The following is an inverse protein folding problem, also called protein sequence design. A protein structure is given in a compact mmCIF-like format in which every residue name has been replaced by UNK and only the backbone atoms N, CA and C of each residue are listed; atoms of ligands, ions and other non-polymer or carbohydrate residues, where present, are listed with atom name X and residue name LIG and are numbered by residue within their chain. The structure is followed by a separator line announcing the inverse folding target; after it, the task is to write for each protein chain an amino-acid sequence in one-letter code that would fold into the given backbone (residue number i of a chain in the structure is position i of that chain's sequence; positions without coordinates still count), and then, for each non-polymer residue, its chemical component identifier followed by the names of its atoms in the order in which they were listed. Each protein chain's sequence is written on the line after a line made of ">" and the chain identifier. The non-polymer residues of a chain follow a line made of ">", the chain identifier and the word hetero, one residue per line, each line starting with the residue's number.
data_IF_972953201450
#
_entry.id   IF_972953201450
#
_cell.length_a   1.000
_cell.length_b   1.000
_cell.length_c   1.000
_cell.angle_alpha   90.00
_cell.angle_beta   90.00
_cell.angle_gamma   90.00
#
_symmetry.space_group_name_H-M   'P 1'
#
loop_
_entity.id
_entity.type
_entity.pdbx_description
1 polymer ?
#
# COMPACT_ATOMS: atom_id res chain seq x y z
N UNK A 1 -21.81 -16.37 22.33
CA UNK A 1 -21.11 -15.74 22.04
C UNK A 1 -20.34 -16.37 20.97
N UNK A 2 -19.77 -17.61 21.58
CA UNK A 2 -18.91 -18.31 20.66
C UNK A 2 -18.91 -18.67 19.02
N UNK A 3 -20.62 -18.84 18.90
CA UNK A 3 -20.58 -19.34 17.82
C UNK A 3 -20.79 -18.33 16.28
N UNK A 4 -21.05 -16.85 17.07
CA UNK A 4 -20.48 -15.73 15.58
C UNK A 4 -19.10 -15.83 15.48
N UNK A 5 -18.29 -16.26 16.15
CA UNK A 5 -16.76 -15.81 15.70
C UNK A 5 -16.41 -17.35 14.70
N UNK A 6 -17.19 -18.44 15.26
CA UNK A 6 -16.71 -19.74 14.05
C UNK A 6 -17.74 -19.28 12.68
N UNK A 7 -18.44 -18.68 12.04
CA UNK A 7 -19.33 -18.76 11.07
C UNK A 7 -18.56 -17.32 10.10
N UNK A 8 -18.02 -16.23 10.68
CA UNK A 8 -16.87 -15.64 10.39
C UNK A 8 -15.86 -15.77 9.92
N UNK A 9 -14.79 -16.71 10.24
CA UNK A 9 -14.08 -17.21 10.13
C UNK A 9 -14.25 -18.51 8.99
N UNK A 10 -15.22 -19.26 8.53
CA UNK A 10 -15.83 -20.09 8.02
C UNK A 10 -15.98 -18.98 6.05
N UNK A 11 -16.35 -18.11 6.58
CA UNK A 11 -16.65 -17.05 5.09
C UNK A 11 -15.73 -16.30 4.80
N UNK A 12 -14.60 -16.31 5.34
CA UNK A 12 -13.37 -15.57 4.84
C UNK A 12 -12.62 -17.05 4.50
N UNK A 13 -12.61 -17.97 4.74
CA UNK A 13 -12.03 -19.28 4.51
C UNK A 13 -12.15 -19.77 3.39
N UNK A 14 -13.37 -19.52 2.91
CA UNK A 14 -14.38 -19.56 2.15
C UNK A 14 -14.38 -19.33 0.90
N UNK A 15 -13.64 -17.88 1.05
CA UNK A 15 -13.18 -16.87 0.23
C UNK A 15 -12.20 -16.94 -0.24
N UNK A 16 -10.88 -17.22 0.59
CA UNK A 16 -9.59 -17.70 0.11
C UNK A 16 -9.70 -18.63 -0.19
N UNK A 17 -10.48 -19.99 -0.34
CA UNK A 17 -10.30 -21.20 -1.16
C UNK A 17 -11.04 -21.15 -2.62
N UNK A 18 -12.26 -20.31 -2.40
CA UNK A 18 -12.58 -19.82 -4.22
C UNK A 18 -11.49 -18.83 -4.84
N UNK A 19 -10.97 -17.88 -4.49
CA UNK A 19 -9.62 -17.49 -5.21
C UNK A 19 -8.96 -18.89 -5.67
N UNK A 20 -8.27 -19.61 -4.56
CA UNK A 20 -6.97 -20.39 -5.31
C UNK A 20 -8.24 -21.48 -6.01
N UNK A 21 -9.26 -21.73 -6.62
CA UNK A 21 -9.83 -22.55 -7.35
C UNK A 21 -10.51 -21.82 -8.42
N UNK A 22 -10.24 -20.53 -8.73
CA UNK A 22 -10.84 -19.93 -10.02
C UNK A 22 -9.78 -19.58 -11.09
N UNK A 23 -10.39 -19.95 -11.86
CA UNK A 23 -9.74 -19.63 -13.17
C UNK A 23 -9.62 -18.30 -13.63
N UNK A 24 -8.56 -17.77 -14.06
CA UNK A 24 -8.19 -16.55 -14.26
C UNK A 24 -8.76 -15.77 -15.03
N UNK A 25 -9.65 -16.25 -15.93
CA UNK A 25 -10.51 -15.66 -16.66
C UNK A 25 -11.87 -14.76 -15.99
N UNK A 26 -12.12 -14.76 -14.88
CA UNK A 26 -13.58 -13.61 -14.62
C UNK A 26 -13.61 -14.21 -12.89
N UNK A 27 -12.56 -13.10 -12.32
CA UNK A 27 -12.59 -12.70 -11.20
C UNK A 27 -12.46 -11.23 -10.96
N UNK A 28 -14.21 -10.97 -11.21
CA UNK A 28 -14.41 -9.67 -10.24
C UNK A 28 -14.03 -9.63 -8.96
N UNK A 29 -12.89 -8.74 -8.41
CA UNK A 29 -12.24 -8.89 -7.23
C UNK A 29 -13.12 -7.87 -6.52
N UNK A 30 -13.62 -7.88 -5.82
CA UNK A 30 -14.23 -6.35 -4.50
C UNK A 30 -12.59 -6.89 -3.62
N UNK A 31 -11.80 -5.68 -3.94
CA UNK A 31 -11.03 -5.71 -2.84
C UNK A 31 -11.20 -4.42 -1.58
N UNK A 32 -12.07 -4.81 -1.06
CA UNK A 32 -11.92 -4.17 0.34
C UNK A 32 -10.48 -4.33 0.84
N UNK A 33 -10.19 -2.99 1.34
CA UNK A 33 -8.58 -2.68 1.40
C UNK A 33 -8.83 -3.28 3.18
N UNK A 34 -7.83 -4.31 3.71
CA UNK A 34 -7.74 -4.49 4.88
C UNK A 34 -7.77 -3.35 5.71
N UNK A 35 -9.35 -2.72 6.32
CA UNK A 35 -9.42 -1.70 6.62
C UNK A 35 -10.93 -1.76 7.40
N UNK A 36 -10.39 -1.91 8.96
CA UNK A 36 -11.41 -1.63 10.00
C UNK A 36 -12.82 -2.03 9.79
N UNK A 37 -13.61 -2.93 9.90
CA UNK A 37 -14.76 -2.97 9.93
C UNK A 37 -15.24 -2.84 11.15
N UNK A 38 -15.32 -1.33 11.64
CA UNK A 38 -16.08 -1.25 13.11
C UNK A 38 -17.16 -1.86 13.39
N UNK A 39 -17.67 -2.60 14.50
CA UNK A 39 -18.79 -3.23 15.24
C UNK A 39 -20.18 -2.35 14.66
N UNK A 40 -19.91 -0.83 14.98
CA UNK A 40 -21.11 -0.11 14.67
C UNK A 40 -21.35 0.08 13.54
N UNK A 41 -21.15 -0.19 12.30
CA UNK A 41 -21.42 -0.10 10.91
C UNK A 41 -22.58 -0.88 10.38
N UNK A 42 -23.01 -2.24 11.73
CA UNK A 42 -23.74 -3.05 11.20
C UNK A 42 -25.37 -2.96 11.32
N UNK A 43 -25.61 -1.40 12.53
CA UNK A 43 -26.94 -1.36 12.79
C UNK A 43 -27.58 0.14 12.31
N UNK A 44 -27.41 0.67 11.21
CA UNK A 44 -28.28 1.99 10.79
C UNK A 44 -28.62 1.76 9.04
N UNK A 45 -29.47 0.54 8.63
CA UNK A 45 -30.67 0.48 7.91
C UNK A 45 -31.87 1.17 8.15
N UNK A 46 -32.25 2.39 8.05
CA UNK A 46 -33.36 2.82 7.62
C UNK A 46 -33.52 4.65 7.15
N UNK A 47 -33.88 4.01 5.63
CA UNK A 47 -34.64 5.02 4.91
C UNK A 47 -35.59 6.55 5.28
N UNK A 48 -34.98 7.27 5.00
CA UNK A 48 -36.13 8.23 4.74
C UNK A 48 -35.57 9.48 4.02
N UNK A 49 -36.64 9.93 2.96
CA UNK A 49 -36.03 11.20 1.85
C UNK A 49 -37.05 11.88 2.61
N UNK A 50 -36.56 13.50 2.62
CA UNK A 50 -37.50 14.58 1.84
C UNK A 50 -36.27 15.72 2.21
N UNK A 51 -35.85 16.50 1.10
CA UNK A 51 -36.55 17.32 0.83
C UNK A 51 -35.39 18.83 1.25
N UNK A 52 -34.89 20.35 0.53
CA UNK A 52 -35.43 21.21 0.29
C UNK A 52 -34.43 22.54 1.33
N UNK A 53 -33.54 22.95 1.13
CA UNK A 53 -33.11 24.29 0.62
C UNK A 53 -31.85 24.77 0.32
N UNK A 54 -31.71 25.95 -0.28
CA UNK A 54 -29.96 26.73 -0.57
C UNK A 54 -29.83 27.26 0.53
N UNK A 55 -28.82 27.43 0.76
CA UNK A 55 -28.47 29.00 1.25
C UNK A 55 -26.49 28.58 0.66
N UNK A 56 -26.10 29.33 -0.20
CA UNK A 56 -24.79 30.44 -0.52
C UNK A 56 -24.15 30.48 0.51
N UNK A 57 -22.88 30.29 0.68
CA UNK A 57 -21.96 30.95 1.00
C UNK A 57 -20.57 30.38 0.83
N UNK A 58 -19.89 30.90 -0.11
CA UNK A 58 -18.46 31.19 -0.60
C UNK A 58 -17.65 31.43 0.38
N UNK A 59 -16.71 31.08 0.77
CA UNK A 59 -15.87 30.65 1.33
C UNK A 59 -14.50 29.99 0.54
N UNK A 60 -13.41 30.45 -0.30
CA UNK A 60 -12.40 30.27 -0.62
C UNK A 60 -11.57 29.70 0.45
N UNK A 61 -11.59 28.12 0.95
CA UNK A 61 -10.18 27.75 1.61
C UNK A 61 -9.62 26.15 0.74
N UNK A 62 -8.16 26.86 0.36
CA UNK A 62 -7.93 25.91 -0.54
C UNK A 62 -7.80 24.93 0.26
N UNK A 63 -8.46 24.18 0.94
CA UNK A 63 -8.23 22.97 1.47
C UNK A 63 -8.58 21.69 0.22
N UNK A 64 -6.97 21.14 -0.11
CA UNK A 64 -6.92 20.49 -1.13
C UNK A 64 -8.15 19.11 -0.54
N UNK A 65 -9.21 18.48 -0.67
CA UNK A 65 -10.01 17.43 -0.60
C UNK A 65 -9.00 16.30 -1.01
N UNK A 66 -8.14 15.90 -0.31
CA UNK A 66 -7.97 14.57 -0.62
C UNK A 66 -9.11 13.33 -1.06
N UNK A 67 -8.67 12.79 -1.95
CA UNK A 67 -10.00 11.95 -2.31
C UNK A 67 -9.76 10.69 -1.74
N UNK A 68 -11.12 10.16 -1.50
CA UNK A 68 -11.29 8.89 -0.64
C UNK A 68 -10.98 7.92 -1.85
N UNK A 69 -10.17 7.49 -1.97
CA UNK A 69 -9.93 6.27 -3.02
C UNK A 69 -10.43 4.82 -2.49
N UNK A 70 -10.86 4.74 -1.19
CA UNK A 70 -11.50 3.65 -0.88
C UNK A 70 -12.46 2.36 -1.93
N UNK A 71 -13.29 3.33 -2.66
CA UNK A 71 -13.97 2.51 -3.43
C UNK A 71 -13.51 2.71 -4.89
N UNK A 72 -12.81 2.77 -5.08
CA UNK A 72 -11.90 2.80 -6.85
C UNK A 72 -12.15 1.41 -6.99
N UNK A 73 -12.79 0.66 -8.10
CA UNK A 73 -12.78 -0.60 -8.56
C UNK A 73 -11.92 -0.71 -9.32
N UNK A 74 -10.59 -1.54 -9.16
CA UNK A 74 -9.43 -2.47 -9.85
C UNK A 74 -10.16 -3.15 -10.78
N UNK A 75 -9.62 -3.07 -11.87
CA UNK A 75 -10.10 -4.01 -13.24
C UNK A 75 -8.82 -4.53 -14.06
N UNK A 76 -9.11 -5.35 -14.62
CA UNK A 76 -8.06 -5.82 -15.67
C UNK A 76 -8.21 -4.71 -16.86
N UNK A 77 -9.54 -4.00 -17.17
CA UNK A 77 -9.62 -3.58 -18.19
C UNK A 77 -9.03 -2.14 -18.24
N UNK A 78 -8.92 -1.86 -16.63
CA UNK A 78 -7.60 -0.04 -16.03
C UNK A 78 -6.07 -0.54 -16.70
N UNK A 79 -5.79 -2.26 -16.57
CA UNK A 79 -4.86 -2.24 -17.23
C UNK A 79 -4.02 -2.23 -18.62
N UNK A 80 -5.11 -3.01 -18.68
CA UNK A 80 -5.24 -2.85 -20.19
C UNK A 80 -5.78 -1.53 -21.29
N UNK A 81 -5.86 -0.39 -20.86
CA UNK A 81 -5.73 0.62 -21.38
C UNK A 81 -4.64 1.24 -20.98
N UNK A 82 -4.18 1.30 -19.59
CA UNK A 82 -2.85 1.67 -19.44
C UNK A 82 -1.23 1.41 -20.48
N UNK A 83 -1.38 -0.05 -20.70
CA UNK A 83 -0.79 -0.54 -21.56
C UNK A 83 -0.66 -0.10 -23.07
N UNK A 84 -1.96 0.04 -23.40
CA UNK A 84 -2.48 0.38 -25.18
C UNK A 84 -2.26 1.74 -25.03
N UNK A 85 -1.69 3.00 -23.82
CA UNK A 85 -1.84 4.34 -23.85
C UNK A 85 -0.69 4.88 -25.07
N UNK A 86 0.09 3.65 -24.81
CA UNK A 86 1.65 3.97 -24.95
C UNK A 86 2.63 5.19 -24.35
N UNK A 87 2.09 5.25 -22.94
CA UNK A 87 2.60 6.16 -21.74
C UNK A 87 4.16 5.94 -21.72
N UNK A 88 4.88 6.62 -21.38
CA UNK A 88 5.81 6.57 -20.63
C UNK A 88 6.72 7.38 -19.56
N UNK A 89 6.82 7.48 -18.72
CA UNK A 89 7.74 8.29 -17.73
C UNK A 89 9.05 7.73 -16.97
N UNK A 90 9.75 8.75 -16.51
CA UNK A 90 11.37 8.16 -15.69
C UNK A 90 11.40 9.25 -14.91
N UNK A 91 11.84 9.08 -13.93
CA UNK A 91 12.30 10.11 -12.46
C UNK A 91 13.93 9.74 -12.78
N UNK A 92 14.41 10.46 -13.11
CA UNK A 92 16.43 11.15 -13.35
C UNK A 92 16.49 10.66 -11.22
N UNK A 93 17.49 10.39 -12.11
CA UNK A 93 18.97 10.67 -10.72
C UNK A 93 18.05 10.17 -9.37
N UNK A 94 17.18 9.39 -9.27
CA UNK A 94 16.87 8.88 -7.67
C UNK A 94 17.43 8.08 -7.15
N UNK A 95 17.81 8.58 -5.85
CA UNK A 95 18.87 7.90 -5.03
C UNK A 95 18.45 6.45 -4.53
N UNK A 96 19.40 5.32 -5.03
CA UNK A 96 18.97 3.73 -4.78
C UNK A 96 19.91 3.83 -2.56
N UNK A 97 19.07 3.22 -2.29
CA UNK A 97 19.61 2.49 -1.32
C UNK A 97 19.66 1.30 -0.91
N UNK A 98 20.62 -0.02 -0.18
CA UNK A 98 20.26 -1.14 -0.47
C UNK A 98 19.85 -0.95 1.56
N UNK A 99 18.43 -1.50 1.83
CA UNK A 99 18.58 -2.02 3.11
C UNK A 99 19.31 -2.73 4.08
N UNK A 100 20.13 -3.47 3.32
CA UNK A 100 21.29 -4.56 4.11
C UNK A 100 22.57 -3.79 3.83
N UNK A 101 23.59 -4.20 5.33
CA UNK A 101 22.40 -4.88 6.47
C UNK A 101 22.19 -4.24 7.60
N UNK A 102 21.85 -2.76 7.73
CA UNK A 102 21.14 -2.69 8.93
C UNK A 102 20.13 -3.03 9.08
N UNK A 103 18.89 -2.88 8.39
CA UNK A 103 18.11 -3.14 8.20
C UNK A 103 17.14 -4.55 7.50
N UNK A 104 17.60 -5.41 8.28
CA UNK A 104 16.55 -7.01 7.52
C UNK A 104 15.59 -6.87 6.93
N UNK A 105 14.85 -6.53 7.25
CA UNK A 105 13.55 -6.11 7.39
C UNK A 105 12.51 -4.69 7.09
N UNK A 106 13.41 -3.72 6.62
CA UNK A 106 13.13 -2.72 6.63
C UNK A 106 13.66 -2.33 5.41
N UNK A 107 12.41 -2.36 4.44
CA UNK A 107 12.24 -2.48 3.09
C UNK A 107 11.10 -0.71 3.01
N UNK A 108 9.94 -0.83 3.60
CA UNK A 108 9.54 0.49 4.05
C UNK A 108 10.23 1.45 4.28
N UNK A 109 11.38 1.28 5.52
CA UNK A 109 11.55 2.51 6.28
C UNK A 109 13.35 2.98 4.59
N UNK A 110 13.30 2.35 4.22
CA UNK A 110 14.84 2.05 3.25
C UNK A 110 14.16 2.75 1.92
N UNK A 111 12.34 2.41 1.58
CA UNK A 111 12.01 3.21 0.25
C UNK A 111 11.33 4.58 0.60
N UNK A 112 11.17 4.74 1.98
CA UNK A 112 10.68 6.21 2.77
C UNK A 112 12.53 7.06 2.27
N UNK A 113 13.19 6.50 3.04
CA UNK A 113 14.37 7.37 3.20
C UNK A 113 14.90 7.79 1.83
N UNK A 114 14.83 6.81 0.15
CA UNK A 114 15.04 7.01 -0.75
C UNK A 114 14.26 8.02 -1.14
N UNK A 115 12.68 8.39 -1.20
CA UNK A 115 12.12 9.79 -1.53
C UNK A 115 12.76 10.46 -0.78
N UNK A 116 12.60 10.31 0.84
CA UNK A 116 13.39 11.72 1.48
C UNK A 116 14.37 12.51 0.71
N UNK A 117 15.09 11.44 0.86
CA UNK A 117 16.52 12.04 -0.28
C UNK A 117 16.29 12.52 -1.30
N UNK A 118 15.39 12.29 -2.21
CA UNK A 118 15.24 12.71 -3.57
C UNK A 118 14.47 13.96 -3.19
N UNK A 119 13.92 14.31 -2.31
CA UNK A 119 12.92 15.65 -2.11
C UNK A 119 14.15 16.43 -1.45
N UNK A 120 15.19 16.37 -1.32
CA UNK A 120 16.01 16.95 -0.34
C UNK A 120 16.33 16.99 1.21
N UNK A 121 15.61 16.14 1.66
CA UNK A 121 15.99 15.86 2.69
C UNK A 121 17.68 14.92 3.15
N UNK A 122 17.99 15.14 4.27
CA UNK A 122 19.59 14.33 4.71
C UNK A 122 18.65 13.23 5.43
N UNK A 123 17.94 12.43 5.35
CA UNK A 123 17.67 11.13 6.12
C UNK A 123 18.53 10.01 5.98
N UNK A 124 18.32 9.18 6.73
CA UNK A 124 19.28 8.04 7.42
C UNK A 124 17.93 6.89 7.58
N UNK A 125 18.24 6.01 7.04
CA UNK A 125 16.99 4.86 7.35
C UNK A 125 17.47 4.10 8.46
N UNK A 126 18.18 4.64 9.17
CA UNK A 126 19.07 3.46 10.78
C UNK A 126 17.87 4.69 11.74
N UNK A 127 17.98 5.83 11.26
CA UNK A 127 17.71 7.28 12.12
C UNK A 127 16.20 6.59 12.33
N UNK A 128 15.58 6.97 11.62
CA UNK A 128 14.09 6.78 10.33
C UNK A 128 13.72 5.57 11.31
N UNK A 129 13.97 4.50 11.54
CA UNK A 129 13.99 3.12 11.76
C UNK A 129 13.50 3.24 13.30
N UNK A 130 15.08 3.98 14.29
CA UNK A 130 15.16 3.92 15.39
C UNK A 130 14.16 5.09 15.77
N UNK A 131 13.74 5.83 15.37
CA UNK A 131 13.20 7.25 16.05
C UNK A 131 12.10 7.96 15.51
N UNK A 132 11.67 7.43 14.63
CA UNK A 132 10.17 8.03 13.98
C UNK A 132 9.46 6.83 13.21
N UNK A 133 9.96 5.27 13.26
CA UNK A 133 9.10 4.40 13.10
C UNK A 133 8.53 3.84 14.58
N UNK A 134 7.09 3.93 14.91
CA UNK A 134 6.07 3.41 15.70
C UNK A 134 6.23 1.99 15.35
N UNK A 135 6.55 1.10 16.53
CA UNK A 135 6.99 -0.65 16.43
C UNK A 135 5.78 -0.88 17.34
N UNK A 136 5.35 -1.96 16.88
CA UNK A 136 4.71 -3.01 17.94
C UNK A 136 5.15 -4.75 18.09
N UNK A 137 5.15 -5.33 19.34
CA UNK A 137 5.36 -6.58 18.98
C UNK A 137 4.54 -7.75 18.18
N UNK A 138 5.19 -8.63 18.09
CA UNK A 138 4.13 -9.96 17.61
C UNK A 138 3.89 -10.62 19.17
N UNK A 139 2.62 -11.31 18.65
CA UNK A 139 0.85 -11.11 17.75
C UNK A 139 0.34 -9.80 18.21
N UNK A 140 0.76 -9.05 19.39
CA UNK A 140 -0.82 -8.24 19.45
C UNK A 140 -0.41 -6.63 18.47
N UNK A 141 0.82 -6.91 17.56
CA UNK A 141 0.78 -5.75 16.77
C UNK A 141 -0.21 -6.15 15.17
N UNK A 142 -0.29 -4.34 14.87
CA UNK A 142 -1.36 -4.21 13.63
C UNK A 142 -0.49 -3.81 12.78
N UNK A 143 -0.14 -4.17 11.37
CA UNK A 143 0.56 -3.43 10.65
C UNK A 143 0.13 -2.59 9.83
N UNK A 144 -1.14 -2.01 9.91
CA UNK A 144 -1.59 -0.85 9.41
C UNK A 144 -1.40 0.40 10.80
N UNK A 145 -1.11 0.12 12.12
CA UNK A 145 -0.71 0.78 13.19
C UNK A 145 0.39 0.96 13.36
N UNK A 146 1.16 0.04 13.43
CA UNK A 146 2.57 -0.20 13.72
C UNK A 146 3.45 -1.14 13.03
N UNK A 147 4.55 -0.58 12.95
CA UNK A 147 5.33 -2.20 12.68
C UNK A 147 5.53 -3.32 12.93
N UNK A 148 5.30 -4.23 12.32
CA UNK A 148 5.12 -5.55 13.45
C UNK A 148 6.58 -6.18 13.61
N UNK A 149 7.49 -5.69 14.95
CA UNK A 149 8.57 -6.45 15.32
C UNK A 149 9.59 -4.94 15.29
N UNK A 150 10.65 -5.22 14.49
CA UNK A 150 12.02 -3.90 14.38
C UNK A 150 12.30 -4.37 13.11
N UNK A 151 12.39 -3.24 12.53
CA UNK A 151 13.39 -3.62 11.22
C UNK A 151 14.80 -3.73 11.20
N UNK A 152 15.60 -3.80 12.33
CA UNK A 152 16.75 -4.48 12.78
C UNK A 152 16.66 -5.81 12.58
N UNK A 153 15.61 -6.55 13.22
CA UNK A 153 15.46 -8.09 13.40
C UNK A 153 15.17 -8.99 12.33
N UNK A 154 15.76 -9.40 11.53
CA UNK A 154 15.17 -10.56 10.44
C UNK A 154 14.07 -11.40 10.75
N UNK A 155 13.99 -11.48 11.95
CA UNK A 155 12.62 -12.08 12.04
C UNK A 155 11.26 -11.70 12.38
N UNK A 156 11.51 -9.72 12.16
CA UNK A 156 10.52 -9.09 11.91
C UNK A 156 9.72 -9.62 11.18
N UNK A 157 8.53 -8.92 10.63
CA UNK A 157 7.42 -8.92 9.98
C UNK A 157 7.21 -7.42 8.52
N UNK A 158 6.87 -6.28 9.06
CA UNK A 158 7.04 -5.17 8.29
C UNK A 158 5.34 -3.89 8.78
N UNK A 159 5.11 -3.18 7.50
CA UNK A 159 4.23 -2.26 8.25
C UNK A 159 3.50 -2.48 6.62
N UNK A 160 2.41 -1.37 6.78
CA UNK A 160 1.48 -1.02 5.73
C UNK A 160 1.94 0.40 5.29
N UNK A 161 1.21 0.68 4.16
CA UNK A 161 0.86 2.29 3.73
C UNK A 161 0.74 3.73 5.36
N UNK A 162 -0.22 3.22 5.86
CA UNK A 162 -0.80 3.93 7.45
C UNK A 162 0.58 4.65 7.93
N UNK A 163 1.18 3.20 8.43
CA UNK A 163 2.49 3.70 9.35
C UNK A 163 3.30 4.29 8.79
N UNK A 164 3.77 3.83 7.63
CA UNK A 164 5.10 5.09 6.58
C UNK A 164 4.65 6.48 6.15
N UNK A 165 3.34 6.55 6.18
CA UNK A 165 2.44 7.81 6.11
C UNK A 165 2.99 8.50 7.42
N UNK A 166 2.84 7.80 8.49
CA UNK A 166 2.81 8.74 9.82
C UNK A 166 4.27 8.77 10.05
N UNK A 167 5.02 8.06 9.99
CA UNK A 167 6.28 7.77 10.30
C UNK A 167 7.22 9.10 9.14
N UNK A 168 6.66 9.11 8.24
CA UNK A 168 7.13 10.59 7.58
C UNK A 168 6.95 11.63 7.64
N UNK A 169 5.78 11.84 8.54
CA UNK A 169 4.89 13.49 8.67
C UNK A 169 5.74 13.57 9.99
N UNK A 170 5.97 12.30 11.23
CA UNK A 170 6.55 12.68 12.40
C UNK A 170 8.09 13.52 11.59
N UNK A 171 8.69 12.16 10.84
CA UNK A 171 10.20 12.89 10.31
C UNK A 171 10.09 14.68 10.09
N UNK A 172 8.70 15.13 9.83
CA UNK A 172 8.71 16.29 9.53
C UNK A 172 8.44 16.77 7.90
N UNK A 173 7.92 15.41 7.21
CA UNK A 173 7.57 15.67 5.43
C UNK A 173 6.17 15.93 5.86
N UNK A 174 5.52 16.04 4.38
CA UNK A 174 4.31 15.98 4.23
C UNK A 174 4.12 14.70 3.58
N UNK A 175 3.42 13.70 4.19
CA UNK A 175 2.95 12.48 3.16
C UNK A 175 1.85 12.38 2.85
N UNK A 176 1.39 11.50 2.26
CA UNK A 176 0.04 11.24 1.66
C UNK A 176 -0.22 9.59 1.18
N UNK A 177 -1.01 9.08 2.20
CA UNK A 177 -1.74 7.85 1.86
C UNK A 177 -2.52 7.73 0.80
N UNK A 178 -2.02 7.16 -0.24
CA UNK A 178 -2.82 7.39 -1.58
C UNK A 178 -3.32 5.34 -2.20
N UNK A 179 -3.40 4.82 -0.66
CA UNK A 179 -3.65 3.59 -1.19
C UNK A 179 -5.17 3.72 -1.41
N UNK A 180 -5.67 2.56 -2.48
CA UNK A 180 -6.50 2.07 -3.37
C UNK A 180 -7.09 4.03 -4.65
N UNK A 181 -5.92 4.22 -4.87
CA UNK A 181 -6.32 5.05 -6.02
C UNK A 181 -5.75 3.92 -7.30
N UNK A 182 -6.26 4.78 -8.26
CA UNK A 182 -6.14 3.89 -9.49
C UNK A 182 -4.08 3.71 -9.82
N UNK A 183 -4.14 2.74 -10.71
CA UNK A 183 -2.36 2.44 -11.38
C UNK A 183 -2.58 3.88 -12.24
N UNK A 184 -3.06 3.88 -12.93
CA UNK A 184 -3.16 5.29 -13.93
C UNK A 184 -3.17 6.52 -12.94
N UNK A 185 -3.90 7.01 -11.71
CA UNK A 185 -3.10 7.83 -10.64
C UNK A 185 -1.76 7.48 -10.28
N UNK A 186 -1.41 6.60 -10.00
CA UNK A 186 -0.20 6.15 -9.64
C UNK A 186 1.21 6.43 -10.57
N UNK A 187 0.63 6.30 -12.20
CA UNK A 187 1.28 6.52 -13.08
C UNK A 187 1.43 7.98 -13.37
N UNK A 188 0.32 8.82 -13.27
CA UNK A 188 0.03 10.52 -13.25
C UNK A 188 1.41 11.00 -12.10
N UNK A 189 1.52 10.52 -10.65
CA UNK A 189 2.46 11.17 -10.14
C UNK A 189 3.60 10.58 -10.33
N UNK A 190 3.79 9.80 -10.77
CA UNK A 190 5.60 9.58 -11.90
C UNK A 190 6.03 10.60 -13.23
N UNK A 191 4.87 10.69 -13.90
CA UNK A 191 4.53 11.54 -14.73
C UNK A 191 5.37 12.99 -14.13
N UNK A 192 4.73 13.57 -13.64
CA UNK A 192 4.54 14.43 -12.37
C UNK A 192 5.93 14.92 -12.16
N UNK A 193 7.13 14.02 -11.77
CA UNK A 193 8.61 13.47 -11.39
C UNK A 193 7.89 13.44 -9.49
N UNK A 194 7.20 12.73 -9.09
CA UNK A 194 6.58 12.34 -8.00
C UNK A 194 6.97 10.85 -7.77
N UNK A 195 7.83 10.24 -7.14
CA UNK A 195 7.73 8.66 -6.58
C UNK A 195 6.90 8.20 -5.29
N UNK A 196 6.48 7.09 -6.03
CA UNK A 196 5.70 6.71 -5.06
C UNK A 196 6.11 5.53 -4.64
N UNK A 197 5.54 5.11 -3.38
CA UNK A 197 6.27 4.29 -2.20
C UNK A 197 5.05 3.26 -3.07
N UNK A 198 5.78 1.97 -3.00
CA UNK A 198 4.58 0.97 -3.04
C UNK A 198 4.52 -0.60 -2.64
N UNK A 199 3.47 -1.42 -2.37
CA UNK A 199 3.70 -2.50 -1.49
C UNK A 199 3.28 -3.64 -2.94
N UNK A 200 4.08 -4.37 -2.93
CA UNK A 200 4.50 -5.76 -4.06
C UNK A 200 5.23 -7.24 -2.96
N UNK A 201 5.49 -7.82 -4.32
CA UNK A 201 5.87 -8.91 -3.38
C UNK A 201 7.48 -8.92 -3.53
N UNK A 202 8.47 -9.27 -2.97
CA UNK A 202 9.94 -10.08 -3.54
C UNK A 202 9.72 -10.73 -4.97
N UNK A 203 11.09 -9.83 -5.94
CA UNK A 203 11.19 -10.03 -6.94
C UNK A 203 9.75 -10.10 -7.85
N UNK A 204 8.68 -9.89 -7.55
CA UNK A 204 7.09 -10.19 -8.13
C UNK A 204 6.95 -11.48 -8.13
N UNK A 205 7.53 -12.51 -7.20
CA UNK A 205 7.26 -13.55 -6.57
C UNK A 205 5.78 -13.53 -6.31
N UNK A 206 4.78 -14.87 -6.61
CA UNK A 206 3.30 -14.66 -6.13
C UNK A 206 3.22 -15.14 -4.48
N UNK A 207 2.66 -14.39 -3.97
CA UNK A 207 2.51 -13.95 -2.68
C UNK A 207 1.60 -15.64 -1.78
N UNK A 208 2.15 -15.98 -0.38
CA UNK A 208 1.60 -16.94 -0.30
C UNK A 208 0.61 -16.56 1.36
N UNK A 209 -0.38 -16.97 1.16
CA UNK A 209 -1.46 -15.85 2.49
C UNK A 209 -1.88 -17.43 3.01
N UNK A 210 -1.54 -16.94 4.67
CA UNK A 210 -2.04 -17.66 5.31
C UNK A 210 -0.81 -18.83 5.69
N UNK A 211 0.16 -17.93 5.93
CA UNK A 211 1.18 -18.92 6.43
C UNK A 211 1.61 -17.96 8.22
N UNK A 212 0.96 -16.55 7.88
CA UNK A 212 1.15 -15.77 8.83
C UNK A 212 -0.28 -14.92 9.18
N UNK A 213 -1.16 -15.64 10.62
CA UNK A 213 -2.59 -15.24 11.05
C UNK A 213 -2.47 -15.06 12.39
N UNK A 214 -2.90 -13.70 13.06
CA UNK A 214 -3.17 -13.70 14.12
C UNK A 214 -4.06 -12.58 14.58
N UNK A 215 -4.53 -12.25 15.37
CA UNK A 215 -5.75 -11.39 16.24
C UNK A 215 -4.71 -10.47 17.11
N UNK A 216 -4.66 -9.14 16.41
CA UNK A 216 -3.54 -8.10 17.14
C UNK A 216 -4.34 -7.90 18.44
N UNK A 217 -4.21 -6.89 19.45
CA UNK A 217 -4.07 -6.67 20.34
C UNK A 217 -5.82 -5.84 20.16
N UNK A 218 -6.18 -4.82 18.90
CA UNK A 218 -7.06 -3.95 18.37
C UNK A 218 -8.23 -4.82 18.29
N UNK A 219 -8.37 -6.39 18.22
CA UNK A 219 -8.90 -7.44 17.42
C UNK A 219 -9.27 -7.59 16.39
N UNK A 220 -8.47 -6.72 15.70
CA UNK A 220 -8.27 -6.92 14.09
C UNK A 220 -7.43 -8.44 13.70
N UNK A 221 -8.07 -9.00 12.84
CA UNK A 221 -7.91 -10.20 12.38
C UNK A 221 -7.05 -9.69 10.71
N UNK A 222 -5.09 -10.50 11.15
CA UNK A 222 -4.20 -9.94 10.47
C UNK A 222 -4.10 -11.30 9.57
N UNK A 223 -3.90 -11.36 8.44
CA UNK A 223 -3.78 -12.31 7.23
C UNK A 223 -2.31 -11.46 6.05
N UNK A 224 -0.89 -12.09 6.93
CA UNK A 224 0.45 -11.46 6.51
C UNK A 224 0.34 -12.24 5.44
N UNK A 225 0.68 -11.13 3.95
CA UNK A 225 0.87 -11.95 2.75
C UNK A 225 2.27 -12.16 2.72
N UNK A 226 2.63 -13.61 2.42
CA UNK A 226 3.95 -13.65 2.22
C UNK A 226 4.43 -13.42 1.31
N UNK A 227 6.30 -12.91 1.34
CA UNK A 227 7.26 -12.43 0.14
C UNK A 227 6.47 -11.01 0.30
N UNK A 228 5.98 -10.31 1.22
CA UNK A 228 5.57 -9.04 1.51
C UNK A 228 6.86 -8.22 0.62
N UNK A 229 6.86 -7.11 0.21
CA UNK A 229 7.83 -5.81 -0.30
C UNK A 229 7.29 -4.79 -0.67
N UNK A 230 8.07 -3.68 -0.10
CA UNK A 230 7.80 -2.29 -0.55
C UNK A 230 8.92 -2.05 -1.10
N UNK A 231 8.83 -0.97 -2.38
CA UNK A 231 9.25 -0.21 -3.43
C UNK A 231 9.04 0.85 -3.72
N UNK A 232 9.91 1.54 -4.75
CA UNK A 232 9.72 3.25 -5.21
C UNK A 232 9.03 2.78 -6.33
N UNK A 233 8.01 3.03 -6.97
CA UNK A 233 8.02 3.25 -8.42
C UNK A 233 8.54 4.74 -8.67
N UNK A 234 9.69 4.64 -9.73
CA UNK A 234 9.62 5.98 -10.26
C UNK A 234 10.04 5.82 -11.77
N UNK A 235 9.29 5.20 -12.08
CA UNK A 235 9.83 5.17 -13.77
C UNK A 235 8.52 3.90 -14.61
N UNK A 236 8.04 4.63 -16.08
CA UNK A 236 7.04 2.79 -16.22
C UNK A 236 7.20 3.36 -17.91
N UNK A 237 7.00 2.36 -18.85
CA UNK A 237 7.02 2.20 -20.26
C UNK A 237 5.89 1.53 -20.41
N UNK A 238 4.63 1.56 -21.11
CA UNK A 238 3.36 0.90 -21.23
C UNK A 238 3.38 0.03 -22.22
N UNK A 239 4.18 0.79 -23.36
CA UNK A 239 4.03 0.24 -24.43
C UNK A 239 4.94 -0.98 -24.48
N UNK A 240 6.36 -1.27 -23.47
CA UNK A 240 6.80 -1.90 -23.44
C UNK A 240 6.78 -3.02 -22.31
N UNK A 241 5.36 -2.55 -21.48
CA UNK A 241 4.95 -3.41 -20.25
C UNK A 241 6.00 -3.22 -19.24
N UNK A 242 7.23 -2.53 -18.97
CA UNK A 242 7.77 -2.54 -18.34
C UNK A 242 7.57 -1.76 -16.60
N UNK A 243 7.78 -1.43 -15.43
CA UNK A 243 7.58 -0.63 -14.62
C UNK A 243 9.20 -0.73 -14.15
N UNK A 244 9.73 0.44 -13.31
CA UNK A 244 11.28 0.84 -12.88
C UNK A 244 11.02 1.23 -11.50
N UNK A 245 11.98 0.51 -10.81
CA UNK A 245 11.39 0.33 -9.34
C UNK A 245 12.76 0.86 -8.62
N UNK A 246 12.68 1.89 -7.89
CA UNK A 246 14.14 1.29 -7.09
C UNK A 246 13.97 0.60 -5.65
N UNK A 247 14.48 -0.44 -5.28
CA UNK A 247 14.41 -1.60 -5.31
C UNK A 247 15.16 -1.45 -3.64
N UNK A 248 14.70 -1.61 -2.24
CA UNK A 248 15.38 -2.16 -1.20
C UNK A 248 16.59 -3.13 -1.06
N UNK A 249 16.30 -3.65 -1.45
CA UNK A 249 17.00 -5.16 -2.15
C UNK A 249 18.39 -4.66 -2.70
N UNK A 250 17.74 -4.00 -3.69
CA UNK A 250 19.25 -3.65 -4.75
C UNK A 250 19.97 -2.21 -4.62
N UNK A 251 20.79 -1.87 -4.92
CA UNK A 251 21.53 -0.39 -4.96
C UNK A 251 21.55 0.13 -6.24
N UNK A 252 20.24 -1.02 -7.59
CA UNK A 252 20.10 0.31 -8.57
C UNK A 252 18.75 0.00 -9.30
N UNK A 253 18.38 0.83 -9.88
CA UNK A 253 17.17 0.63 -10.23
C UNK A 253 16.38 -0.98 -10.80
N UNK A 254 15.72 -1.59 -10.73
CA UNK A 254 15.51 -2.63 -10.90
C UNK A 254 13.89 -2.62 -11.77
N UNK A 255 14.32 -3.21 -13.18
CA UNK A 255 13.06 -3.73 -13.91
C UNK A 255 12.08 -4.38 -14.39
N UNK A 256 10.79 -4.09 -13.68
CA UNK A 256 9.63 -5.39 -13.53
C UNK A 256 9.07 -5.38 -14.80
N UNK A 257 7.96 -6.72 -14.97
CA UNK A 257 6.57 -6.64 -16.14
C UNK A 257 5.79 -5.89 -15.32
N UNK A 258 5.43 -4.56 -16.10
CA UNK A 258 4.21 -4.40 -15.39
C UNK A 258 2.53 -4.89 -15.15
N UNK A 259 2.76 -5.58 -15.95
CA UNK A 259 1.39 -6.67 -15.60
C UNK A 259 1.86 -7.37 -14.23
N UNK A 260 2.40 -7.80 -14.09
CA UNK A 260 3.12 -8.71 -12.83
C UNK A 260 3.39 -8.01 -11.74
N UNK A 261 3.70 -6.56 -11.61
CA UNK A 261 3.45 -6.14 -10.92
C UNK A 261 2.19 -5.48 -10.24
N UNK A 262 1.30 -4.72 -10.89
CA UNK A 262 0.18 -4.70 -11.12
C UNK A 262 -0.30 -6.09 -10.52
N UNK A 263 -0.18 -6.87 -10.73
CA UNK A 263 -1.21 -8.67 -9.89
C UNK A 263 -0.74 -8.32 -8.40
N UNK A 264 0.53 -8.25 -8.36
CA UNK A 264 1.11 -8.31 -7.09
C UNK A 264 0.75 -7.37 -5.89
N UNK A 265 0.71 -5.72 -6.38
CA UNK A 265 0.60 -4.37 -5.79
C UNK A 265 -1.42 -4.79 -5.69
N UNK A 266 -2.14 -5.20 -6.43
CA UNK A 266 -3.74 -5.89 -6.12
C UNK A 266 -3.61 -6.53 -5.13
N UNK A 267 -2.80 -7.96 -5.08
CA UNK A 267 -3.01 -8.78 -4.19
C UNK A 267 -2.57 -8.34 -2.50
N UNK A 268 -1.61 -6.89 -2.25
CA UNK A 268 -1.47 -6.51 -1.17
C UNK A 268 -2.02 -5.51 -0.89
N UNK A 269 -3.85 -5.37 -1.54
CA UNK A 269 -4.56 -4.15 -1.16
C UNK A 269 -4.17 -2.84 -1.55
N UNK A 270 -3.60 -2.63 -2.99
CA UNK A 270 -3.40 -1.12 -3.75
C UNK A 270 -2.97 -0.49 -2.85
N UNK A 271 -1.96 -0.66 -2.23
CA UNK A 271 -0.96 0.15 -1.41
C UNK A 271 -0.18 1.31 -1.91
N UNK A 272 -0.31 2.88 -1.71
CA UNK A 272 0.55 3.50 -2.02
C UNK A 272 0.59 4.95 -1.17
N UNK A 273 1.63 5.01 -1.27
CA UNK A 273 2.71 6.47 -0.53
C UNK A 273 2.85 7.79 -0.84
N UNK A 274 2.58 9.16 -1.16
CA UNK A 274 3.55 10.00 -2.22
C UNK A 274 3.98 10.86 -0.63
N UNK A 275 4.95 11.63 -0.76
CA UNK A 275 5.51 12.51 -0.60
C UNK A 275 5.51 13.99 -1.12
N UNK A 276 4.62 14.93 -0.49
CA UNK A 276 5.11 16.09 -1.24
C UNK A 276 6.39 17.16 -0.83
N UNK A 277 6.52 18.07 -1.91
CA UNK A 277 7.88 18.65 -2.26
C UNK A 277 7.36 19.53 -0.93
#
# INVERSE_FOLDING_TARGET
>A
SEMCIRDRSVTILSFLIDMKNSSPDNVSINITPVGTISSDDLSRGEVNNSDSSQEDNNNNNSEDSYKDFHNTIHSENELKELLASGRKAYIDNFPCLNQLPELPTGCEVTSLTMVLNYLGYDADKTDIAANYLEKGDYPDANPNTTFVGTPFDKASYGCFAPVITDCANLYGAHAVNISGASIDQFCQYVENGQPVIVWATMNMESTDYGSSVWIAKDGQLVIWPGMEHCLVMIGFDSAKNEVYMADPLNENITTYNFSVFYQRWLELGCQGVIVDR
#
